data_IF_021880093068
#
_entry.id   IF_021880093068
#
_cell.length_a   1.000
_cell.length_b   1.000
_cell.length_c   1.000
_cell.angle_alpha   90.00
_cell.angle_beta   90.00
_cell.angle_gamma   90.00
#
_symmetry.space_group_name_H-M   'P 1'
#
loop_
_entity.id
_entity.type
_entity.pdbx_description
1 polymer ?
#
# COMPACT_ATOMS: atom_id res chain seq x y z
N UNK A 1 -14.68 18.52 -19.03
CA UNK A 1 -14.76 17.76 -18.21
C UNK A 1 -15.74 18.66 -16.87
N UNK A 2 -14.69 18.89 -15.90
CA UNK A 2 -15.58 19.76 -15.16
C UNK A 2 -16.43 20.71 -15.41
N UNK A 3 -16.21 21.29 -16.12
CA UNK A 3 -17.44 22.44 -16.96
C UNK A 3 -18.67 21.58 -17.29
N UNK A 4 -18.97 20.39 -17.49
CA UNK A 4 -19.95 19.14 -17.64
C UNK A 4 -20.62 18.50 -16.24
N UNK A 5 -20.10 18.46 -15.43
CA UNK A 5 -20.23 17.91 -13.90
C UNK A 5 -21.07 19.10 -13.45
N UNK A 6 -20.31 20.51 -13.69
CA UNK A 6 -21.14 21.24 -13.22
C UNK A 6 -22.39 21.22 -13.79
N UNK A 7 -22.65 21.48 -15.47
CA UNK A 7 -23.88 21.22 -15.72
C UNK A 7 -25.17 20.12 -15.32
N UNK A 8 -24.62 19.21 -14.86
CA UNK A 8 -25.38 17.77 -14.49
C UNK A 8 -25.82 18.21 -12.88
N UNK A 9 -24.74 18.91 -12.27
CA UNK A 9 -25.22 18.99 -10.57
C UNK A 9 -26.35 20.50 -10.90
N UNK A 10 -25.88 21.53 -11.26
CA UNK A 10 -26.30 22.69 -11.62
C UNK A 10 -27.85 22.66 -12.54
N UNK A 11 -28.07 22.26 -13.67
CA UNK A 11 -29.10 22.22 -14.24
C UNK A 11 -29.92 20.77 -14.34
N UNK A 12 -29.39 19.92 -13.37
CA UNK A 12 -29.95 18.18 -13.29
C UNK A 12 -30.28 17.38 -14.73
N UNK A 13 -29.17 17.88 -15.51
CA UNK A 13 -29.52 17.01 -16.85
C UNK A 13 -28.30 17.61 -18.23
N UNK A 14 -28.39 16.95 -19.00
CA UNK A 14 -27.41 17.57 -20.14
C UNK A 14 -28.13 17.41 -21.35
N UNK A 15 -27.70 17.88 -22.68
CA UNK A 15 -27.81 18.13 -24.00
C UNK A 15 -27.38 16.75 -24.43
N UNK A 16 -28.21 15.98 -24.77
CA UNK A 16 -27.29 14.90 -25.79
C UNK A 16 -27.18 15.23 -27.06
N UNK A 17 -25.70 14.81 -27.51
CA UNK A 17 -25.48 15.59 -28.73
C UNK A 17 -25.99 14.92 -30.36
N UNK A 18 -26.28 14.06 -30.02
CA UNK A 18 -26.57 13.56 -31.53
C UNK A 18 -28.07 13.77 -32.04
N UNK A 19 -29.03 13.75 -31.22
CA UNK A 19 -30.26 14.32 -30.92
C UNK A 19 -31.06 15.51 -30.92
N UNK A 20 -29.90 16.27 -30.36
CA UNK A 20 -29.95 17.59 -29.80
C UNK A 20 -31.43 17.74 -28.36
N UNK A 21 -31.34 16.51 -27.57
CA UNK A 21 -32.62 16.24 -26.63
C UNK A 21 -32.04 16.59 -25.63
N UNK A 22 -32.84 17.13 -24.66
CA UNK A 22 -32.51 17.35 -23.10
C UNK A 22 -32.78 15.73 -22.55
N UNK A 23 -31.70 15.93 -21.62
CA UNK A 23 -31.62 14.41 -20.91
C UNK A 23 -31.62 15.12 -19.01
N UNK A 24 -32.47 14.85 -19.03
CA UNK A 24 -32.86 14.83 -17.38
C UNK A 24 -32.34 13.30 -16.20
N UNK A 25 -31.83 14.24 -15.63
CA UNK A 25 -31.13 12.61 -14.58
C UNK A 25 -31.96 13.06 -13.56
N UNK A 26 -32.13 11.50 -12.48
CA UNK A 26 -33.69 11.00 -11.77
C UNK A 26 -32.73 10.50 -11.02
N UNK A 27 -32.61 10.54 -9.70
CA UNK A 27 -31.69 9.85 -8.79
C UNK A 27 -30.19 9.62 -8.70
N UNK A 28 -29.95 10.70 -9.40
CA UNK A 28 -28.17 10.64 -10.00
C UNK A 28 -27.73 11.36 -8.85
N UNK A 29 -26.36 10.93 -7.54
CA UNK A 29 -25.62 11.67 -7.12
C UNK A 29 -24.23 11.86 -7.90
N UNK A 30 -23.19 12.55 -7.63
CA UNK A 30 -21.82 12.46 -7.53
C UNK A 30 -20.99 12.80 -6.24
N UNK A 31 -19.95 12.05 -6.41
CA UNK A 31 -19.33 12.24 -5.35
C UNK A 31 -18.00 12.30 -6.07
N UNK A 32 -16.69 12.50 -5.76
CA UNK A 32 -15.69 12.73 -6.00
C UNK A 32 -14.39 12.85 -4.97
N UNK A 33 -13.39 11.95 -5.49
CA UNK A 33 -11.96 12.41 -4.25
C UNK A 33 -11.58 13.07 -5.31
N UNK A 34 -10.21 13.68 -4.72
CA UNK A 34 -9.22 14.55 -5.39
C UNK A 34 -8.23 15.02 -4.39
N UNK A 35 -6.83 14.73 -4.60
CA UNK A 35 -5.80 15.06 -4.25
C UNK A 35 -6.20 16.31 -3.94
N UNK A 36 -4.81 17.28 -3.31
CA UNK A 36 -4.73 18.55 -3.22
C UNK A 36 -4.56 19.64 -4.07
N UNK A 37 -5.05 21.03 -4.75
CA UNK A 37 -4.42 21.22 -5.70
C UNK A 37 -3.07 21.80 -5.83
N UNK A 38 -2.43 21.25 -4.74
CA UNK A 38 -0.78 22.11 -4.50
C UNK A 38 0.06 20.98 -4.88
N UNK A 39 -0.82 19.90 -4.87
CA UNK A 39 0.49 18.41 -5.32
C UNK A 39 0.74 18.28 -7.28
N UNK A 40 1.96 17.98 -7.38
CA UNK A 40 2.49 18.64 -8.82
C UNK A 40 1.21 17.37 -9.75
N UNK A 41 1.02 18.55 -11.14
CA UNK A 41 0.16 17.49 -11.97
C UNK A 41 -1.36 17.75 -11.95
N UNK A 42 -1.62 18.82 -10.82
CA UNK A 42 -3.47 18.37 -10.98
C UNK A 42 -4.08 20.39 -11.13
N UNK A 43 -4.82 19.91 -11.48
CA UNK A 43 -5.70 21.08 -12.09
C UNK A 43 -6.64 21.95 -10.72
N UNK A 44 -6.50 23.17 -10.90
CA UNK A 44 -7.65 23.70 -9.72
C UNK A 44 -8.93 23.58 -10.24
N UNK A 45 -9.78 23.39 -9.15
CA UNK A 45 -11.00 23.30 -9.12
C UNK A 45 -11.88 24.63 -9.31
N UNK A 46 -12.66 24.98 -10.36
CA UNK A 46 -13.05 26.41 -10.04
C UNK A 46 -13.92 26.33 -9.02
N UNK A 47 -14.66 27.91 -8.84
CA UNK A 47 -15.52 27.97 -7.72
C UNK A 47 -16.80 27.99 -8.11
N UNK A 48 -17.11 28.33 -9.51
CA UNK A 48 -18.40 27.93 -10.20
C UNK A 48 -19.25 26.39 -10.25
N UNK A 49 -17.94 25.27 -10.13
CA UNK A 49 -18.41 23.82 -9.91
C UNK A 49 -18.44 24.04 -8.42
N UNK A 50 -17.47 24.50 -7.39
CA UNK A 50 -16.91 23.51 -6.23
C UNK A 50 -18.17 24.26 -5.28
N UNK A 51 -19.07 25.73 -5.43
CA UNK A 51 -19.92 26.49 -4.64
C UNK A 51 -21.10 25.37 -4.65
N UNK A 52 -20.93 24.07 -5.32
CA UNK A 52 -22.26 22.95 -5.78
C UNK A 52 -22.19 21.73 -4.94
N UNK A 53 -20.86 21.32 -4.59
CA UNK A 53 -20.12 20.26 -3.88
C UNK A 53 -19.69 20.40 -2.58
N UNK A 54 -19.99 20.19 -1.32
CA UNK A 54 -19.37 20.05 0.00
C UNK A 54 -18.29 19.58 0.00
N UNK A 55 -17.08 20.35 0.31
CA UNK A 55 -15.53 19.29 0.31
C UNK A 55 -15.20 19.11 1.82
N UNK A 56 -14.55 17.52 2.01
CA UNK A 56 -14.40 17.02 3.03
C UNK A 56 -13.12 16.85 2.72
N UNK A 57 -11.76 17.39 3.36
CA UNK A 57 -10.94 16.82 3.63
C UNK A 57 -10.44 15.60 4.78
N UNK A 58 -9.55 14.63 4.32
CA UNK A 58 -9.51 13.22 5.25
C UNK A 58 -8.20 13.38 4.95
N UNK A 59 -7.22 13.50 6.13
CA UNK A 59 -5.76 13.20 6.40
C UNK A 59 -5.48 12.08 6.64
N UNK A 60 -4.22 11.76 6.30
CA UNK A 60 -3.99 10.50 7.07
C UNK A 60 -4.29 10.43 8.52
N UNK A 61 -4.43 8.80 9.02
CA UNK A 61 -4.41 8.79 10.07
C UNK A 61 -3.34 9.04 11.03
N UNK A 62 -3.53 9.41 12.29
CA UNK A 62 -2.54 9.60 13.49
C UNK A 62 -1.74 8.62 13.58
N UNK A 63 -0.39 8.17 14.40
CA UNK A 63 0.02 7.08 15.35
C UNK A 63 -0.50 6.17 15.86
N UNK A 64 -1.21 6.71 16.43
CA UNK A 64 -2.09 6.21 17.74
C UNK A 64 -3.10 5.29 16.73
N UNK A 65 -4.44 6.28 15.74
CA UNK A 65 -4.90 5.10 14.88
C UNK A 65 -4.13 3.86 14.14
N UNK A 66 -2.90 4.40 13.70
CA UNK A 66 -2.73 3.62 12.24
C UNK A 66 -2.01 2.45 13.64
N UNK A 67 -1.51 2.39 14.91
CA UNK A 67 -1.20 1.28 15.92
C UNK A 67 -2.78 0.49 16.04
N UNK A 68 -3.69 1.05 16.04
CA UNK A 68 -5.34 0.00 16.15
C UNK A 68 -5.89 -0.55 15.15
N UNK A 69 -5.09 0.09 13.74
CA UNK A 69 -6.04 -0.32 12.28
C UNK A 69 -5.18 -1.09 12.06
N UNK A 70 -3.70 -1.52 12.07
CA UNK A 70 -3.01 -2.33 11.81
C UNK A 70 -2.57 -3.81 12.68
N UNK A 71 -2.77 -2.78 13.91
CA UNK A 71 -2.96 -3.64 15.32
C UNK A 71 -4.28 -5.23 14.99
N UNK A 72 -5.07 -4.43 15.16
CA UNK A 72 -6.18 -5.43 14.98
C UNK A 72 -6.29 -6.04 13.30
N UNK A 73 -5.70 -5.71 12.23
CA UNK A 73 -5.44 -6.67 10.78
C UNK A 73 -4.59 -7.35 11.61
N UNK A 74 -3.04 -7.23 12.08
CA UNK A 74 -1.85 -8.01 12.56
C UNK A 74 -3.00 -9.49 13.35
N UNK A 75 -3.97 -8.76 14.30
CA UNK A 75 -4.17 -9.97 15.66
C UNK A 75 -5.15 -10.33 14.35
N UNK A 76 -5.86 -10.44 13.49
CA UNK A 76 -6.52 -11.02 12.58
C UNK A 76 -5.81 -12.44 11.83
N UNK A 77 -4.60 -11.75 11.00
CA UNK A 77 -3.78 -12.46 10.21
C UNK A 77 -3.56 -13.55 11.19
N UNK A 78 -2.65 -13.32 12.08
CA UNK A 78 -1.96 -14.47 13.23
C UNK A 78 -2.96 -15.56 13.95
N UNK A 79 -4.29 -14.99 13.73
CA UNK A 79 -5.68 -16.00 13.88
C UNK A 79 -6.00 -17.15 12.85
N UNK A 80 -5.81 -16.51 11.52
CA UNK A 80 -5.93 -17.80 10.42
C UNK A 80 -4.66 -18.88 10.46
N UNK A 81 -3.18 -19.17 10.93
CA UNK A 81 -2.50 -19.95 10.98
C UNK A 81 -2.84 -20.84 12.44
N UNK A 82 -3.30 -21.49 12.29
CA UNK A 82 -3.52 -22.55 13.46
C UNK A 82 -2.19 -23.09 14.02
N UNK A 83 -2.08 -22.94 15.22
CA UNK A 83 -0.71 -23.60 15.68
C UNK A 83 0.66 -22.46 15.33
N UNK A 84 0.46 -21.02 14.85
CA UNK A 84 1.40 -20.27 14.57
C UNK A 84 3.00 -20.25 15.30
N UNK A 85 2.97 -20.91 16.10
CA UNK A 85 4.18 -21.19 17.41
C UNK A 85 4.68 -22.19 16.63
N UNK A 86 3.89 -23.04 16.26
CA UNK A 86 4.21 -24.74 16.13
C UNK A 86 4.62 -24.49 14.43
N UNK A 87 4.05 -23.94 13.89
CA UNK A 87 4.68 -23.41 12.26
C UNK A 87 5.64 -22.60 11.82
N UNK A 88 5.36 -21.52 12.62
CA UNK A 88 6.71 -20.51 12.41
C UNK A 88 7.69 -20.13 13.96
N UNK A 89 8.79 -20.14 13.41
CA UNK A 89 9.28 -19.51 14.82
C UNK A 89 9.02 -17.78 14.55
N UNK A 90 9.43 -17.09 15.77
CA UNK A 90 9.56 -16.13 15.74
C UNK A 90 10.84 -15.28 14.61
N UNK A 91 11.72 -16.14 14.59
CA UNK A 91 12.99 -15.38 13.67
C UNK A 91 12.49 -15.19 12.59
N UNK A 92 12.06 -16.44 11.65
CA UNK A 92 11.17 -16.24 10.46
C UNK A 92 9.54 -15.66 10.07
N UNK A 93 9.25 -15.19 11.19
CA UNK A 93 8.07 -14.37 10.90
C UNK A 93 9.09 -12.87 10.69
N UNK A 94 10.25 -12.22 12.08
CA UNK A 94 10.28 -11.29 11.74
C UNK A 94 11.40 -11.23 10.37
N UNK A 95 11.65 -12.01 9.87
CA UNK A 95 12.37 -12.50 8.44
C UNK A 95 11.11 -12.30 6.86
N UNK A 96 9.99 -12.45 7.04
CA UNK A 96 9.25 -12.29 6.18
C UNK A 96 8.93 -11.26 6.11
N UNK A 97 8.76 -10.58 7.17
CA UNK A 97 8.21 -9.02 7.69
C UNK A 97 9.37 -8.24 7.01
N UNK A 98 10.46 -8.58 7.06
CA UNK A 98 12.05 -7.82 6.75
C UNK A 98 11.64 -7.87 5.07
N UNK A 99 11.31 -9.14 4.46
CA UNK A 99 11.43 -9.31 3.01
C UNK A 99 9.98 -8.11 2.39
N UNK A 100 9.27 -8.55 2.93
CA UNK A 100 8.37 -7.42 2.54
C UNK A 100 8.30 -6.53 2.64
N UNK A 101 9.11 -5.48 3.84
CA UNK A 101 9.23 -4.16 4.04
C UNK A 101 10.10 -4.11 3.03
N UNK A 102 11.04 -5.16 2.65
CA UNK A 102 12.27 -4.63 1.42
C UNK A 102 11.92 -4.62 -0.11
N UNK A 103 10.45 -5.21 0.23
CA UNK A 103 9.71 -5.38 -1.35
C UNK A 103 9.26 -4.05 -1.49
N UNK A 104 8.07 -2.99 -0.54
CA UNK A 104 7.01 -2.45 -0.41
C UNK A 104 8.14 -1.56 -0.55
N UNK A 105 9.04 -0.97 -0.08
CA UNK A 105 9.58 0.46 0.67
C UNK A 105 10.90 0.51 -0.62
N UNK A 106 12.26 -0.26 -0.59
CA UNK A 106 13.45 0.23 -1.26
C UNK A 106 13.06 0.02 -2.79
N UNK A 107 12.67 -0.53 -3.37
CA UNK A 107 12.28 -0.94 -4.51
C UNK A 107 11.43 0.38 -5.64
N UNK A 108 10.96 1.30 -4.76
CA UNK A 108 10.90 2.51 -5.09
C UNK A 108 11.69 3.58 -5.48
N UNK A 109 12.78 3.17 -4.67
CA UNK A 109 13.91 3.65 -4.15
C UNK A 109 14.81 3.91 -5.51
N UNK A 110 15.19 5.43 -5.54
CA UNK A 110 16.25 5.58 -6.87
C UNK A 110 17.89 5.52 -6.57
N UNK A 111 18.15 5.95 -5.67
CA UNK A 111 19.55 6.18 -5.24
C UNK A 111 19.95 4.90 -4.29
N UNK A 112 21.10 4.87 -4.07
CA UNK A 112 21.47 4.02 -3.47
C UNK A 112 22.02 4.05 -2.20
N UNK A 113 22.35 5.61 -1.48
CA UNK A 113 22.01 5.68 -0.31
C UNK A 113 20.92 5.37 0.51
N UNK A 114 19.42 6.02 -0.36
CA UNK A 114 17.91 5.80 0.53
C UNK A 114 18.16 3.77 0.49
N UNK A 115 18.61 3.56 -0.22
CA UNK A 115 18.07 1.70 -0.48
C UNK A 115 18.97 1.59 0.90
N UNK A 116 19.96 1.57 1.25
CA UNK A 116 20.90 1.35 2.39
C UNK A 116 20.75 2.15 3.56
N UNK A 117 19.86 3.27 3.79
CA UNK A 117 19.33 3.91 4.38
C UNK A 117 17.86 3.40 5.14
N UNK A 118 17.21 2.44 4.34
CA UNK A 118 15.79 1.74 4.32
C UNK A 118 16.20 0.59 5.11
N UNK A 119 17.15 -0.43 4.83
CA UNK A 119 18.26 -1.29 5.69
C UNK A 119 18.23 -0.84 6.81
N UNK A 120 19.01 -0.06 6.42
CA UNK A 120 19.44 0.63 8.56
C UNK A 120 18.37 0.75 9.39
N UNK A 121 17.09 1.48 8.72
CA UNK A 121 15.82 1.62 9.66
C UNK A 121 15.71 0.09 9.88
N UNK A 122 15.17 -0.64 9.01
CA UNK A 122 14.42 -1.76 9.12
C UNK A 122 15.31 -2.87 10.94
N UNK A 123 16.76 -2.84 10.35
CA UNK A 123 17.73 -3.10 11.59
C UNK A 123 17.40 -2.00 12.55
N UNK A 124 16.76 -1.00 12.81
CA UNK A 124 16.62 -0.28 14.30
C UNK A 124 15.70 -0.86 14.76
N UNK A 125 14.23 -0.72 13.61
CA UNK A 125 13.12 -1.24 13.92
C UNK A 125 12.96 -2.18 14.64
N UNK A 126 13.90 -3.69 13.83
CA UNK A 126 13.96 -4.89 14.11
C UNK A 126 14.70 -5.14 15.96
N UNK A 127 14.99 -3.89 16.11
CA UNK A 127 16.08 -4.55 17.32
C UNK A 127 15.22 -3.40 18.56
N UNK A 128 14.38 -2.49 18.12
CA UNK A 128 13.18 -1.91 19.34
C UNK A 128 12.90 -2.69 19.46
N UNK A 129 11.63 -3.46 18.68
CA UNK A 129 10.70 -3.68 18.84
C UNK A 129 10.64 -5.51 19.00
N UNK A 130 12.14 -5.73 19.31
CA UNK A 130 12.83 -7.20 19.56
C UNK A 130 14.14 -7.32 20.07
N UNK A 131 14.25 -7.31 21.19
CA UNK A 131 15.53 -6.70 22.11
C UNK A 131 16.36 -8.19 22.20
N UNK A 132 15.51 -9.09 21.85
CA UNK A 132 16.61 -10.72 22.37
C UNK A 132 16.75 -10.98 20.47
N UNK A 133 16.10 -10.10 19.74
CA UNK A 133 16.65 -10.75 17.90
C UNK A 133 17.57 -9.90 17.28
N UNK A 134 19.38 -10.97 17.37
CA UNK A 134 19.91 -10.40 16.65
C UNK A 134 19.85 -9.56 15.37
N UNK A 135 19.66 -8.77 14.91
CA UNK A 135 19.05 -8.26 13.40
C UNK A 135 20.17 -8.62 12.62
N UNK A 136 21.42 -8.08 12.91
CA UNK A 136 22.59 -8.59 12.12
C UNK A 136 22.79 -9.69 11.53
N UNK A 137 22.88 -10.99 12.64
CA UNK A 137 22.86 -12.44 12.15
C UNK A 137 21.56 -13.02 12.02
N UNK A 138 20.47 -12.63 11.90
CA UNK A 138 18.98 -13.33 11.84
C UNK A 138 18.83 -12.75 10.54
N UNK A 139 18.94 -11.72 10.10
CA UNK A 139 18.56 -11.04 8.79
C UNK A 139 19.71 -10.56 7.99
N UNK A 140 20.66 -11.36 7.76
CA UNK A 140 21.64 -11.68 6.97
C UNK A 140 20.82 -11.90 5.52
N UNK A 141 21.39 -11.21 4.17
CA UNK A 141 21.39 -10.76 2.87
C UNK A 141 21.61 -12.29 2.08
N UNK A 142 21.34 -12.72 1.39
CA UNK A 142 19.89 -12.25 0.87
C UNK A 142 18.88 -12.56 1.99
N UNK A 143 17.53 -12.40 1.79
CA UNK A 143 16.34 -12.22 2.12
C UNK A 143 15.30 -13.35 1.15
N UNK A 144 16.08 -14.43 0.53
CA UNK A 144 15.31 -15.33 -0.40
C UNK A 144 14.12 -15.99 0.56
N UNK A 145 12.59 -15.59 -0.06
CA UNK A 145 11.67 -16.71 -0.43
C UNK A 145 10.68 -17.01 -1.32
N UNK A 146 10.97 -17.82 -1.59
CA UNK A 146 10.20 -18.51 -3.21
C UNK A 146 9.16 -19.68 -2.99
N UNK A 147 8.16 -20.36 -3.50
CA UNK A 147 7.43 -21.65 -3.67
C UNK A 147 7.79 -22.42 -5.02
N UNK A 148 8.90 -21.81 -5.73
CA UNK A 148 9.28 -22.51 -6.55
C UNK A 148 10.11 -24.38 -6.29
N UNK A 149 10.36 -24.01 -5.44
CA UNK A 149 10.94 -25.65 -4.74
C UNK A 149 10.24 -26.35 -3.95
N UNK A 150 8.75 -25.90 -3.47
CA UNK A 150 7.90 -26.69 -2.63
C UNK A 150 6.79 -25.60 -2.88
N UNK A 151 5.58 -26.58 -2.35
CA UNK A 151 4.50 -25.85 -2.35
C UNK A 151 3.57 -24.95 -1.75
N UNK A 152 4.80 -24.55 -0.73
CA UNK A 152 5.14 -23.62 0.39
C UNK A 152 5.99 -22.59 0.32
N UNK A 153 5.53 -21.40 0.61
CA UNK A 153 6.56 -20.24 0.43
C UNK A 153 7.51 -20.60 1.87
N UNK A 154 9.23 -20.65 1.36
CA UNK A 154 9.80 -21.28 2.23
C UNK A 154 11.08 -20.60 2.39
N UNK A 155 11.40 -19.80 3.33
CA UNK A 155 13.32 -19.54 2.94
C UNK A 155 14.06 -20.29 2.46
N UNK A 156 15.09 -19.77 1.19
CA UNK A 156 15.69 -20.08 -0.24
C UNK A 156 17.32 -19.28 0.80
N UNK A 157 18.31 -20.33 0.69
CA UNK A 157 19.19 -19.71 0.34
C UNK A 157 19.74 -19.58 -1.35
N UNK A 158 20.80 -18.89 -1.89
CA UNK A 158 21.38 -18.63 -2.61
C UNK A 158 21.22 -19.42 -3.62
N UNK A 159 21.96 -20.67 -3.26
CA UNK A 159 22.55 -21.62 -4.18
C UNK A 159 21.85 -22.56 -4.75
N UNK A 160 20.05 -22.83 -3.47
CA UNK A 160 18.92 -23.44 -3.86
C UNK A 160 18.08 -22.53 -4.78
N UNK A 161 18.38 -21.60 -5.22
CA UNK A 161 17.83 -20.56 -6.04
C UNK A 161 18.31 -20.63 -7.23
N UNK A 162 19.49 -20.43 -7.77
CA UNK A 162 20.63 -20.62 -8.25
C UNK A 162 20.34 -22.14 -9.34
N UNK A 163 20.70 -23.31 -8.17
CA UNK A 163 20.35 -24.84 -9.02
C UNK A 163 19.18 -25.00 -9.62
N UNK A 164 17.82 -23.79 -9.32
CA UNK A 164 16.44 -24.49 -9.82
C UNK A 164 16.24 -23.35 -11.21
N UNK A 165 17.33 -21.86 -11.08
CA UNK A 165 17.20 -21.02 -12.37
C UNK A 165 17.52 -21.74 -13.22
N UNK A 166 19.16 -22.26 -12.93
CA UNK A 166 19.83 -23.35 -14.06
C UNK A 166 19.01 -24.47 -15.00
N UNK A 167 17.86 -24.74 -14.42
CA UNK A 167 16.87 -25.75 -15.28
C UNK A 167 16.03 -25.44 -16.12
N UNK A 168 16.20 -24.15 -16.24
CA UNK A 168 15.17 -23.05 -17.35
C UNK A 168 16.13 -22.04 -18.00
#
# INVERSE_FOLDING_TARGET
MISFLRQLVEAGGFWRPLDATWIKLDRIQFVGACNPPTDPGLAVLTQKFLRHAPLVMVDYPGEASLNQIYGTFNTAALKVVPNLRETFSLKELIRIWAREALRLFPDRLVSKEEKIWTWDQLHLMAQEHFPNFNSHKDLMEPILFSNWTSKDCISLDKDGVKARLSHF
#
